data_IF_527811181495
#
_entry.id   IF_527811181495
#
_cell.length_a   1.000
_cell.length_b   1.000
_cell.length_c   1.000
_cell.angle_alpha   90.00
_cell.angle_beta   90.00
_cell.angle_gamma   90.00
#
_symmetry.space_group_name_H-M   'P 1'
#
loop_
_entity.id
_entity.type
_entity.pdbx_description
1 polymer ?
#
# COMPACT_ATOMS: atom_id res chain seq x y z
N UNK A 1 -15.20 -17.13 -8.38
CA UNK A 1 -15.21 -15.76 -8.20
C UNK A 1 -13.84 -15.45 -7.69
N UNK A 2 -13.45 -14.58 -7.45
CA UNK A 2 -12.09 -14.15 -6.65
C UNK A 2 -12.48 -14.74 -5.30
N UNK A 3 -11.51 -15.14 -4.70
CA UNK A 3 -11.52 -15.47 -3.39
C UNK A 3 -11.29 -13.77 -2.45
N UNK A 4 -11.87 -13.96 -1.52
CA UNK A 4 -12.23 -12.65 -0.72
C UNK A 4 -10.50 -12.10 -0.08
N UNK A 5 -9.45 -13.00 0.00
CA UNK A 5 -8.53 -12.65 -0.01
C UNK A 5 -7.41 -11.38 -1.17
N UNK A 6 -7.95 -12.14 -2.59
CA UNK A 6 -7.58 -12.00 -3.77
C UNK A 6 -7.70 -10.22 -4.45
N UNK A 7 -9.18 -10.23 -3.48
CA UNK A 7 -9.71 -9.48 -4.27
C UNK A 7 -9.53 -8.23 -3.38
N UNK A 8 -8.87 -8.41 -1.86
CA UNK A 8 -8.52 -7.02 -0.94
C UNK A 8 -7.08 -6.80 -1.53
N UNK A 9 -6.05 -8.14 -2.23
CA UNK A 9 -5.08 -7.52 -2.50
C UNK A 9 -4.84 -6.91 -3.75
N UNK A 10 -5.90 -7.29 -4.33
CA UNK A 10 -5.92 -6.39 -5.87
C UNK A 10 -6.04 -5.12 -5.93
N UNK A 11 -7.14 -4.78 -5.35
CA UNK A 11 -7.41 -3.52 -4.88
C UNK A 11 -6.37 -2.61 -3.83
N UNK A 12 -5.90 -3.36 -3.27
CA UNK A 12 -4.63 -2.74 -2.36
C UNK A 12 -3.38 -2.32 -3.91
N UNK A 13 -3.20 -3.71 -4.43
CA UNK A 13 -2.15 -3.16 -5.67
C UNK A 13 -2.31 -2.30 -6.66
N UNK A 14 -3.77 -2.43 -6.86
CA UNK A 14 -4.28 -1.32 -8.22
C UNK A 14 -4.40 0.57 -7.33
N UNK A 15 -4.50 0.45 -6.30
CA UNK A 15 -4.56 1.86 -5.90
C UNK A 15 -3.31 2.81 -5.51
N UNK A 16 -2.09 1.62 -4.72
CA UNK A 16 -0.99 1.54 -4.98
C UNK A 16 0.21 1.98 -5.89
N UNK A 17 -1.08 1.10 -6.99
CA UNK A 17 -0.13 1.80 -8.44
C UNK A 17 -0.43 3.31 -8.55
N UNK A 18 -1.55 3.60 -8.24
CA UNK A 18 -1.71 4.61 -8.99
C UNK A 18 -1.85 5.81 -8.33
N UNK A 19 -1.69 5.76 -6.72
CA UNK A 19 -0.87 6.36 -5.90
C UNK A 19 0.55 6.62 -6.16
N UNK A 20 1.11 5.95 -6.43
CA UNK A 20 2.74 6.17 -6.90
C UNK A 20 3.03 6.93 -8.33
N UNK A 21 2.19 6.46 -9.18
CA UNK A 21 1.93 7.44 -10.70
C UNK A 21 2.03 8.58 -9.98
N UNK A 22 0.89 8.74 -9.44
CA UNK A 22 0.36 10.47 -9.18
C UNK A 22 1.43 10.89 -8.35
N UNK A 23 2.03 10.42 -7.55
CA UNK A 23 3.33 10.59 -6.65
C UNK A 23 4.49 10.89 -7.54
N UNK A 24 4.55 10.58 -8.38
CA UNK A 24 5.69 10.48 -9.14
C UNK A 24 5.87 11.87 -10.36
N UNK A 25 4.48 12.02 -10.78
CA UNK A 25 4.13 12.60 -11.69
C UNK A 25 4.19 14.19 -10.92
N UNK A 26 3.33 14.28 -10.12
CA UNK A 26 3.18 15.44 -9.31
C UNK A 26 3.65 15.40 -7.43
N UNK A 27 4.80 15.31 -7.05
CA UNK A 27 5.56 15.01 -6.03
C UNK A 27 5.29 16.23 -4.80
N UNK A 28 4.66 17.21 -5.68
CA UNK A 28 4.30 18.08 -4.48
C UNK A 28 2.95 17.71 -4.14
N UNK A 29 2.28 16.86 -4.59
CA UNK A 29 0.59 16.64 -4.30
C UNK A 29 1.10 15.81 -2.33
N UNK A 30 2.28 14.79 -2.81
CA UNK A 30 2.77 14.21 -1.37
C UNK A 30 3.26 15.01 -0.51
N UNK A 31 4.06 16.19 -0.68
CA UNK A 31 4.65 16.97 0.03
C UNK A 31 3.92 18.01 0.34
N UNK A 32 2.49 18.13 -0.23
CA UNK A 32 1.31 19.28 0.44
C UNK A 32 0.63 17.94 1.51
N UNK A 33 0.44 17.29 1.01
CA UNK A 33 -0.59 15.88 2.04
C UNK A 33 0.52 15.53 3.55
N UNK A 34 1.11 15.51 3.28
CA UNK A 34 2.30 14.87 4.56
C UNK A 34 2.80 15.74 4.73
N UNK A 35 2.45 17.36 4.89
CA UNK A 35 3.22 18.15 5.47
C UNK A 35 5.19 18.53 5.28
N UNK A 36 5.57 17.33 4.15
CA UNK A 36 6.65 17.56 4.12
C UNK A 36 7.87 18.85 3.65
N UNK A 37 9.17 19.15 3.88
CA UNK A 37 9.82 19.86 3.23
C UNK A 37 9.96 19.32 1.93
N UNK A 38 10.08 20.80 0.80
CA UNK A 38 10.24 20.80 -0.56
C UNK A 38 11.65 19.47 -0.88
N UNK A 39 12.42 19.90 -0.17
CA UNK A 39 13.71 18.92 -0.21
C UNK A 39 13.46 17.43 -0.09
N UNK A 40 12.52 16.85 0.51
CA UNK A 40 12.40 15.24 0.28
C UNK A 40 11.57 14.87 -1.36
N UNK A 41 11.73 15.94 -2.38
CA UNK A 41 10.91 15.57 -3.23
C UNK A 41 12.20 14.09 -4.10
N UNK A 42 13.15 14.50 -3.91
CA UNK A 42 13.82 12.62 -4.19
C UNK A 42 13.35 11.84 -3.64
N UNK A 43 13.12 11.67 -2.23
CA UNK A 43 13.05 10.82 -1.37
C UNK A 43 11.41 10.16 -1.75
N UNK A 44 10.26 11.06 -2.02
CA UNK A 44 8.93 10.97 -2.41
C UNK A 44 8.85 10.74 -3.58
N UNK A 45 9.81 10.56 -4.86
CA UNK A 45 9.76 9.97 -6.11
C UNK A 45 10.48 8.56 -5.68
N UNK A 46 11.40 8.17 -5.07
CA UNK A 46 11.95 6.77 -4.44
C UNK A 46 10.94 6.47 -4.04
N UNK A 47 10.26 6.61 -3.14
CA UNK A 47 8.76 6.05 -2.29
C UNK A 47 7.53 6.04 -3.05
N UNK A 48 7.73 7.00 -4.48
CA UNK A 48 6.14 6.39 -5.77
C UNK A 48 6.99 5.20 -6.34
N UNK A 49 7.89 4.97 -6.49
CA UNK A 49 8.52 3.69 -7.36
C UNK A 49 8.70 2.58 -6.79
N UNK A 50 8.32 2.87 -5.05
CA UNK A 50 8.08 1.19 -4.52
C UNK A 50 7.04 1.22 -4.61
N UNK A 51 5.89 2.09 -4.48
CA UNK A 51 4.46 1.92 -4.67
C UNK A 51 4.21 1.52 -5.51
N UNK A 52 4.38 2.14 -6.59
CA UNK A 52 4.91 1.50 -8.20
C UNK A 52 4.62 -0.39 -8.76
N UNK A 53 5.96 -0.57 -8.05
CA UNK A 53 6.64 -1.89 -8.08
C UNK A 53 5.57 -2.98 -6.76
N UNK A 54 5.23 -2.33 -6.06
CA UNK A 54 4.19 -3.16 -5.45
C UNK A 54 2.68 -3.27 -5.60
N UNK A 55 2.30 -2.68 -5.94
CA UNK A 55 1.26 -2.02 -7.42
C UNK A 55 0.84 -3.50 -8.45
N UNK A 56 2.63 -3.80 -8.83
CA UNK A 56 2.93 -4.76 -9.91
C UNK A 56 2.56 -6.07 -9.22
N UNK A 57 3.53 -6.45 -7.93
CA UNK A 57 3.81 -7.58 -7.19
C UNK A 57 2.55 -7.73 -6.54
N UNK A 58 2.05 -7.05 -6.54
CA UNK A 58 0.56 -7.41 -5.69
C UNK A 58 -0.58 -7.89 -6.75
N UNK A 59 -0.63 -6.94 -7.39
CA UNK A 59 -1.45 -7.42 -8.72
C UNK A 59 -1.42 -8.90 -9.69
N UNK A 60 0.13 -9.03 -9.87
CA UNK A 60 0.58 -10.39 -9.97
C UNK A 60 0.25 -11.24 -8.76
N UNK A 61 0.37 -11.42 -7.41
CA UNK A 61 0.25 -12.54 -6.65
C UNK A 61 -1.15 -12.43 -6.83
N UNK A 62 -2.03 -11.90 -6.40
CA UNK A 62 -3.85 -11.87 -6.44
C UNK A 62 -3.88 -12.31 -8.06
N UNK A 63 -3.26 -12.34 -9.14
CA UNK A 63 -3.46 -13.41 -10.58
C UNK A 63 -3.47 -14.52 -10.26
N UNK A 64 -2.29 -14.65 -9.19
CA UNK A 64 -1.77 -16.51 -9.28
C UNK A 64 -2.32 -17.17 -7.81
N UNK A 65 -3.11 -16.33 -7.25
CA UNK A 65 -3.63 -16.49 -6.03
C UNK A 65 -2.87 -17.09 -5.34
N UNK A 66 -1.85 -16.55 -4.77
CA UNK A 66 -0.59 -16.43 -4.06
C UNK A 66 -0.61 -16.17 -2.18
N UNK A 67 -1.56 -17.20 -2.09
CA UNK A 67 -1.85 -17.14 -0.23
C UNK A 67 -0.59 -16.90 0.94
N UNK A 68 0.38 -17.84 0.36
CA UNK A 68 1.45 -16.86 1.15
C UNK A 68 2.35 -15.82 1.23
N UNK A 69 1.77 -15.28 -0.02
CA UNK A 69 2.43 -13.91 -0.03
C UNK A 69 1.27 -12.83 0.01
N UNK A 70 0.14 -13.07 0.38
CA UNK A 70 -0.82 -12.30 0.62
C UNK A 70 -0.99 -12.42 2.54
N UNK A 71 -0.21 -13.48 3.01
CA UNK A 71 -0.53 -13.65 4.41
C UNK A 71 1.26 -12.54 5.10
N UNK A 72 2.35 -13.17 3.94
CA UNK A 72 3.08 -11.81 4.13
C UNK A 72 3.25 -10.22 3.76
N UNK A 73 2.08 -9.91 2.94
CA UNK A 73 1.67 -8.64 3.10
C UNK A 73 1.27 -7.94 4.67
N UNK A 74 0.50 -8.72 5.50
CA UNK A 74 -0.08 -7.98 6.80
C UNK A 74 0.93 -7.81 7.63
N UNK A 75 2.23 -8.60 8.12
CA UNK A 75 2.80 -8.23 9.23
C UNK A 75 3.61 -6.59 8.56
N UNK A 76 4.15 -6.66 7.18
CA UNK A 76 4.80 -5.46 6.99
C UNK A 76 3.95 -4.48 6.90
N UNK A 77 2.76 -4.46 5.93
CA UNK A 77 1.51 -3.25 6.13
C UNK A 77 1.17 -2.90 7.68
N UNK A 78 0.75 -3.65 8.81
CA UNK A 78 0.92 -2.88 9.68
C UNK A 78 2.07 -2.76 10.50
N UNK A 79 3.01 -2.98 9.84
CA UNK A 79 4.09 -2.19 10.71
C UNK A 79 4.22 -0.81 9.81
N UNK A 80 4.08 -0.94 8.39
CA UNK A 80 3.89 0.28 7.67
C UNK A 80 2.91 1.44 9.04
N UNK A 81 1.69 1.17 8.58
CA UNK A 81 0.54 1.87 9.31
C UNK A 81 1.15 2.03 10.71
N UNK A 82 1.90 1.00 11.64
CA UNK A 82 2.27 2.06 12.56
C UNK A 82 3.74 2.92 12.41
N UNK A 83 4.28 3.00 11.89
CA UNK A 83 5.58 4.42 11.77
C UNK A 83 4.61 5.34 10.98
N UNK A 84 3.75 5.16 10.18
CA UNK A 84 3.11 6.27 9.61
C UNK A 84 2.11 6.93 10.83
N UNK A 85 1.70 6.44 11.37
CA UNK A 85 0.53 7.31 12.81
C UNK A 85 1.64 7.68 13.49
N UNK A 86 2.88 7.00 13.81
CA UNK A 86 3.85 7.95 14.40
C UNK A 86 4.47 9.11 13.71
N UNK A 87 4.18 9.25 12.51
CA UNK A 87 4.46 10.49 11.44
C UNK A 87 3.46 11.46 11.16
N UNK A 88 2.54 11.12 11.86
CA UNK A 88 1.31 11.31 12.15
C UNK A 88 0.56 12.12 10.52
N UNK A 89 0.80 10.83 10.03
CA UNK A 89 0.01 10.44 8.72
C UNK A 89 -0.91 9.53 8.52
N UNK A 90 -1.83 9.91 9.22
CA UNK A 90 -3.38 9.50 9.78
C UNK A 90 -4.35 8.96 8.48
N UNK A 91 -4.03 9.21 7.43
CA UNK A 91 -4.99 8.72 6.58
C UNK A 91 -4.06 7.51 5.78
N UNK A 92 -2.77 7.72 5.34
CA UNK A 92 -2.33 6.53 5.01
C UNK A 92 -2.36 5.37 6.15
N UNK A 93 -2.05 5.91 7.19
CA UNK A 93 -1.77 4.70 8.20
C UNK A 93 -3.47 4.18 8.43
N UNK A 94 -4.63 4.60 8.12
CA UNK A 94 -5.48 3.86 8.25
C UNK A 94 -5.36 3.14 7.14
N UNK A 95 -5.30 3.27 6.27
CA UNK A 95 -5.26 2.46 4.91
C UNK A 95 -4.75 1.61 4.84
N UNK A 96 -3.51 1.61 5.46
CA UNK A 96 -2.67 0.62 5.55
C UNK A 96 -3.06 -0.70 6.44
N UNK A 97 -3.16 0.00 7.49
CA UNK A 97 -3.41 -0.93 9.03
C UNK A 97 -5.17 -1.67 8.68
N UNK A 98 -6.35 -0.81 8.05
CA UNK A 98 -7.70 -1.47 7.82
C UNK A 98 -7.48 -2.52 6.72
N UNK A 99 -6.71 -2.14 5.63
CA UNK A 99 -6.71 -3.28 4.73
C UNK A 99 -5.96 -4.27 5.37
N UNK A 100 -4.73 -4.29 6.11
CA UNK A 100 -3.71 -5.30 6.15
C UNK A 100 -5.01 -6.06 7.23
N UNK A 101 -5.70 -5.30 8.31
CA UNK A 101 -6.91 -6.75 8.97
C UNK A 101 -7.83 -6.95 7.73
N UNK A 102 -8.21 -6.23 7.06
CA UNK A 102 -9.10 -6.63 5.91
C UNK A 102 -8.48 -8.06 5.38
N UNK A 103 -7.39 -8.03 4.87
CA UNK A 103 -6.56 -9.56 3.93
C UNK A 103 -6.64 -10.39 5.05
N UNK A 104 -6.22 -10.37 6.05
CA UNK A 104 -6.22 -11.18 7.27
C UNK A 104 -7.30 -11.99 7.55
N UNK A 105 -8.18 -10.96 7.86
CA UNK A 105 -9.49 -11.60 8.61
C UNK A 105 -9.87 -12.32 7.23
N UNK A 106 -9.56 -11.64 5.85
CA UNK A 106 -10.30 -12.88 4.44
C UNK A 106 -9.33 -13.90 4.42
N UNK A 107 -8.15 -14.17 5.16
CA UNK A 107 -7.71 -15.31 4.72
C UNK A 107 -7.86 -16.14 5.66
N UNK A 108 -8.33 -15.87 6.90
CA UNK A 108 -8.88 -16.32 8.07
C UNK A 108 -9.81 -17.37 7.67
N UNK A 109 -10.77 -16.68 7.33
CA UNK A 109 -12.36 -17.31 7.25
C UNK A 109 -12.23 -17.92 5.33
N UNK A 110 -11.37 -17.97 4.64
CA UNK A 110 -10.76 -18.79 2.88
C UNK A 110 -10.94 -19.97 3.32
#
# INVERSE_FOLDING_TARGET
MPSIPRATILAFGITSCISGWASLISPNLMIESLNLPTGAIPAVKGNALAAIAMGIYYTLAAYQNNTAFFAATVPMRLLTATVFWAQDWKAASIWEGAGAILTAAALVLS
#
